data_IF_047539979749
#
_entry.id   IF_047539979749
#
_cell.length_a   1.000
_cell.length_b   1.000
_cell.length_c   1.000
_cell.angle_alpha   90.00
_cell.angle_beta   90.00
_cell.angle_gamma   90.00
#
_symmetry.space_group_name_H-M   'P 1'
#
loop_
_entity.id
_entity.type
_entity.pdbx_description
1 polymer ?
#
# COMPACT_ATOMS: atom_id res chain seq x y z
N UNK A 1 -1.07 27.11 7.71
CA UNK A 1 -2.30 28.28 6.85
C UNK A 1 -3.58 27.79 6.67
N UNK A 2 -4.47 27.80 7.37
CA UNK A 2 -5.97 26.92 6.51
C UNK A 2 -6.14 27.35 5.47
N UNK A 3 -6.71 26.72 4.66
CA UNK A 3 -7.12 26.71 3.69
C UNK A 3 -8.84 26.49 3.10
N UNK A 4 -9.08 26.50 4.42
CA UNK A 4 -10.54 26.81 4.93
C UNK A 4 -10.93 28.00 4.43
N UNK A 5 -12.71 28.53 4.46
CA UNK A 5 -13.30 29.82 4.37
C UNK A 5 -14.28 29.67 5.69
N UNK A 6 -14.17 31.03 6.25
CA UNK A 6 -15.42 30.85 7.38
C UNK A 6 -16.69 31.06 6.42
N UNK A 7 -17.40 30.03 7.21
CA UNK A 7 -18.86 29.50 7.04
C UNK A 7 -20.36 30.51 7.63
N UNK A 8 -19.33 31.01 8.98
CA UNK A 8 -20.20 32.09 9.33
C UNK A 8 -21.28 32.99 9.20
N UNK A 9 -21.26 33.83 8.11
CA UNK A 9 -22.09 34.68 7.41
C UNK A 9 -23.20 34.18 6.86
N UNK A 10 -22.75 32.77 6.09
CA UNK A 10 -24.18 32.27 5.69
C UNK A 10 -24.68 31.25 6.68
N UNK A 11 -24.26 31.06 7.78
CA UNK A 11 -25.17 30.40 8.87
C UNK A 11 -26.13 31.79 9.36
N UNK A 12 -25.67 32.94 9.37
CA UNK A 12 -26.11 33.81 10.43
C UNK A 12 -27.20 34.61 8.89
N UNK A 13 -26.94 34.60 7.70
CA UNK A 13 -27.72 34.84 7.13
C UNK A 13 -27.29 33.70 5.63
N UNK A 14 -28.51 32.77 4.93
CA UNK A 14 -28.12 31.82 4.25
C UNK A 14 -28.25 32.51 2.67
N UNK A 15 -28.71 33.64 2.47
CA UNK A 15 -28.71 34.57 0.95
C UNK A 15 -26.86 35.02 0.83
N UNK A 16 -26.17 34.79 1.88
CA UNK A 16 -24.86 35.77 1.89
C UNK A 16 -24.20 34.83 0.94
N UNK A 17 -24.05 33.81 0.95
CA UNK A 17 -23.09 32.53 0.26
C UNK A 17 -21.67 32.13 0.39
N UNK A 18 -21.22 31.33 0.25
CA UNK A 18 -19.70 31.49 0.43
C UNK A 18 -18.68 32.04 -0.22
N UNK A 19 -17.98 32.79 -0.26
CA UNK A 19 -17.07 33.36 -0.97
C UNK A 19 -16.40 32.55 -1.41
N UNK A 20 -16.13 31.10 -1.47
CA UNK A 20 -15.08 29.73 -1.71
C UNK A 20 -15.80 29.33 -3.58
N UNK A 21 -15.06 29.85 -4.63
CA UNK A 21 -15.42 29.76 -6.39
C UNK A 21 -15.13 28.06 -6.47
N UNK A 22 -14.25 26.98 -5.83
CA UNK A 22 -13.78 25.55 -6.03
C UNK A 22 -14.11 25.06 -4.51
N UNK A 23 -14.32 23.78 -4.57
CA UNK A 23 -13.96 22.84 -4.09
C UNK A 23 -12.90 21.68 -3.99
N UNK A 24 -11.78 21.34 -3.80
CA UNK A 24 -10.55 20.59 -3.76
C UNK A 24 -10.39 19.46 -2.82
N UNK A 25 -10.30 18.04 -3.52
CA UNK A 25 -10.03 17.23 -2.47
C UNK A 25 -8.77 16.58 -3.21
N UNK A 26 -7.94 16.13 -2.42
CA UNK A 26 -6.73 15.30 -2.56
C UNK A 26 -6.02 13.86 -1.90
N UNK A 27 -6.54 12.67 -2.41
CA UNK A 27 -6.74 11.72 -1.89
C UNK A 27 -5.27 10.91 -2.60
N UNK A 28 -3.92 10.87 -2.27
CA UNK A 28 -3.00 10.64 -2.84
C UNK A 28 -2.18 8.85 -2.19
N UNK A 29 -3.61 8.41 -1.82
CA UNK A 29 -3.29 7.29 -1.06
C UNK A 29 -3.20 6.39 -2.44
N UNK A 30 -1.95 5.07 -2.28
CA UNK A 30 -1.94 4.55 -3.37
C UNK A 30 -2.29 3.33 -3.76
N UNK A 31 -3.56 3.17 -2.40
CA UNK A 31 -4.38 1.91 -2.82
C UNK A 31 -5.63 2.27 -2.11
N UNK A 32 -6.46 1.68 -1.95
CA UNK A 32 -8.12 1.84 -1.28
C UNK A 32 -7.88 1.76 0.05
N UNK A 33 -8.11 2.58 0.79
CA UNK A 33 -8.25 2.42 2.06
C UNK A 33 -9.23 1.35 2.68
N UNK A 34 -9.36 0.61 3.69
CA UNK A 34 -10.63 -0.26 4.03
C UNK A 34 -12.02 0.55 4.04
N UNK A 35 -12.14 1.48 4.05
CA UNK A 35 -13.12 2.11 3.64
C UNK A 35 -13.77 2.06 2.18
N UNK A 36 -13.17 1.40 1.41
CA UNK A 36 -13.35 1.76 -0.02
C UNK A 36 -12.33 3.10 -0.72
N UNK A 37 -12.28 3.80 -2.16
CA UNK A 37 -11.91 4.67 -2.76
C UNK A 37 -10.57 4.52 -3.69
N UNK A 38 -10.44 5.20 -4.90
CA UNK A 38 -9.29 5.09 -5.55
C UNK A 38 -8.61 5.96 -5.08
N UNK A 39 -7.16 6.35 -5.43
CA UNK A 39 -6.31 7.35 -5.47
C UNK A 39 -6.69 8.44 -6.58
N UNK A 40 -6.52 9.46 -5.85
CA UNK A 40 -7.64 10.62 -6.86
C UNK A 40 -7.32 11.94 -6.62
N UNK A 41 -7.35 12.84 -6.78
CA UNK A 41 -7.75 14.09 -6.64
C UNK A 41 -9.27 14.53 -7.55
N UNK A 42 -9.72 15.64 -6.97
CA UNK A 42 -11.09 16.65 -7.36
C UNK A 42 -11.18 17.89 -7.53
N UNK A 43 -11.99 18.52 -8.44
CA UNK A 43 -12.20 19.67 -8.24
C UNK A 43 -13.84 19.72 -8.81
N UNK A 44 -14.03 20.52 -7.55
CA UNK A 44 -16.05 20.97 -8.30
C UNK A 44 -15.88 22.01 -7.86
N UNK A 45 -16.27 22.61 -9.37
CA UNK A 45 -16.23 24.34 -9.74
C UNK A 45 -17.59 24.34 -9.95
N UNK A 46 -18.32 25.32 -9.49
CA UNK A 46 -20.11 25.62 -10.18
C UNK A 46 -20.62 24.53 -9.90
N UNK A 47 -21.45 24.02 -11.01
CA UNK A 47 -21.94 23.17 -11.45
C UNK A 47 -21.34 21.78 -12.16
N UNK A 48 -20.06 21.97 -12.21
CA UNK A 48 -19.08 20.93 -12.41
C UNK A 48 -18.49 20.25 -11.42
N UNK A 49 -17.79 18.85 -11.94
CA UNK A 49 -17.02 17.96 -10.60
C UNK A 49 -16.11 17.03 -11.19
N UNK A 50 -15.03 17.26 -11.89
CA UNK A 50 -13.80 16.78 -12.23
C UNK A 50 -12.98 15.88 -11.11
N UNK A 51 -12.85 14.79 -11.36
CA UNK A 51 -12.09 13.76 -10.77
C UNK A 51 -10.96 13.07 -11.95
N UNK A 52 -10.08 13.70 -11.19
CA UNK A 52 -8.54 12.75 -11.41
C UNK A 52 -8.45 11.25 -11.10
N UNK A 53 -7.87 10.35 -11.65
CA UNK A 53 -7.72 9.12 -11.17
C UNK A 53 -6.13 9.21 -11.28
N UNK A 54 -5.34 8.83 -9.78
CA UNK A 54 -3.76 8.65 -9.87
C UNK A 54 -3.32 7.07 -10.56
N UNK A 55 -4.54 6.53 -10.38
CA UNK A 55 -4.29 4.74 -10.98
C UNK A 55 -3.74 4.63 -12.09
N UNK A 56 -3.02 4.40 -12.93
CA UNK A 56 -2.73 4.39 -14.36
C UNK A 56 -3.53 2.89 -14.80
N UNK A 57 -3.96 1.77 -13.87
CA UNK A 57 -4.74 0.80 -14.15
C UNK A 57 -6.24 1.26 -14.20
N UNK A 58 -6.81 2.51 -14.15
CA UNK A 58 -8.14 2.63 -14.42
C UNK A 58 -8.29 2.91 -15.86
N UNK A 59 -8.92 2.56 -16.54
CA UNK A 59 -9.09 2.65 -18.16
C UNK A 59 -9.24 4.25 -18.78
N UNK A 60 -9.53 5.31 -17.79
CA UNK A 60 -10.28 6.91 -17.54
C UNK A 60 -9.41 7.32 -16.70
N UNK A 61 -8.88 7.93 -17.00
CA UNK A 61 -7.80 8.76 -15.96
C UNK A 61 -9.07 10.00 -15.08
N UNK A 62 -9.98 10.12 -16.00
CA UNK A 62 -10.93 11.82 -15.89
C UNK A 62 -12.35 11.12 -15.64
N UNK A 63 -12.87 12.01 -14.98
CA UNK A 63 -14.23 11.71 -14.79
C UNK A 63 -14.82 13.14 -14.70
N UNK A 64 -16.07 13.66 -15.62
CA UNK A 64 -16.43 14.71 -15.26
C UNK A 64 -17.45 14.80 -15.42
N UNK A 65 -18.19 15.41 -14.15
CA UNK A 65 -19.80 15.61 -13.82
C UNK A 65 -20.81 16.66 -14.17
N UNK A 66 -21.41 17.07 -14.12
CA UNK A 66 -22.57 17.96 -14.59
C UNK A 66 -23.27 17.68 -13.40
N UNK A 67 -23.44 17.87 -11.98
CA UNK A 67 -23.77 18.00 -10.61
C UNK A 67 -25.82 18.93 -10.66
N UNK A 68 -25.75 19.88 -11.45
CA UNK A 68 -26.92 20.18 -11.87
C UNK A 68 -28.14 19.08 -12.28
N UNK A 69 -27.64 18.59 -13.53
CA UNK A 69 -28.02 17.79 -14.27
C UNK A 69 -27.91 16.08 -13.83
N UNK A 70 -26.92 15.74 -13.37
CA UNK A 70 -26.30 14.40 -12.67
C UNK A 70 -25.52 14.59 -11.50
N UNK A 71 -26.83 14.61 -10.33
CA UNK A 71 -26.22 14.56 -8.72
C UNK A 71 -26.01 13.36 -8.55
N UNK A 72 -26.24 12.75 -9.21
CA UNK A 72 -25.75 11.11 -8.72
C UNK A 72 -24.69 10.81 -9.36
N UNK A 73 -23.80 11.48 -10.33
CA UNK A 73 -22.46 11.06 -11.17
C UNK A 73 -22.69 9.61 -12.14
N UNK A 74 -23.50 9.29 -12.24
CA UNK A 74 -24.22 8.97 -13.68
C UNK A 74 -23.40 8.60 -14.63
N UNK A 75 -23.33 9.80 -15.44
CA UNK A 75 -22.73 10.13 -16.38
C UNK A 75 -21.51 10.67 -16.88
N UNK A 76 -20.04 10.01 -17.11
CA UNK A 76 -19.07 10.69 -17.02
C UNK A 76 -18.95 11.27 -18.58
N UNK A 77 -18.86 12.60 -18.56
CA UNK A 77 -18.80 13.54 -20.21
C UNK A 77 -17.54 14.24 -20.01
N UNK A 78 -16.39 13.68 -19.60
CA UNK A 78 -14.87 13.63 -19.77
C UNK A 78 -14.52 13.81 -21.47
N UNK A 79 -15.29 12.77 -21.96
CA UNK A 79 -14.80 12.19 -23.38
C UNK A 79 -15.19 13.33 -24.44
N UNK A 80 -16.76 13.76 -23.90
CA UNK A 80 -17.59 14.52 -24.64
C UNK A 80 -17.09 16.36 -25.08
N UNK A 81 -16.29 16.99 -23.51
CA UNK A 81 -16.59 17.96 -22.95
C UNK A 81 -14.78 18.39 -22.31
N UNK A 82 -14.23 17.85 -23.38
CA UNK A 82 -12.48 18.06 -23.13
C UNK A 82 -12.38 19.46 -22.78
N UNK A 83 -12.38 20.51 -23.26
CA UNK A 83 -12.42 21.62 -22.65
C UNK A 83 -12.67 22.42 -21.26
N UNK A 84 -13.98 21.92 -20.98
CA UNK A 84 -13.60 21.61 -19.21
C UNK A 84 -13.40 20.68 -18.67
N UNK A 85 -12.54 19.78 -18.84
CA UNK A 85 -11.57 19.22 -18.28
C UNK A 85 -10.51 19.37 -17.65
N UNK A 86 -10.04 20.38 -19.13
CA UNK A 86 -8.87 20.99 -19.65
C UNK A 86 -8.54 21.97 -18.39
N UNK A 87 -9.90 23.05 -18.51
CA UNK A 87 -9.68 24.02 -17.37
C UNK A 87 -10.07 23.43 -15.83
N UNK A 88 -10.67 22.65 -15.51
CA UNK A 88 -10.67 22.15 -14.22
C UNK A 88 -9.83 21.72 -13.76
N UNK A 89 -9.11 20.81 -14.32
CA UNK A 89 -7.59 20.50 -14.46
C UNK A 89 -6.54 21.20 -14.36
N UNK A 90 -6.26 22.45 -14.99
CA UNK A 90 -5.89 23.82 -14.85
C UNK A 90 -5.29 23.94 -13.55
N UNK A 91 -7.05 24.54 -13.00
CA UNK A 91 -7.28 24.94 -11.86
C UNK A 91 -6.97 24.11 -10.67
N UNK A 92 -7.16 22.98 -10.72
CA UNK A 92 -6.70 21.49 -9.55
C UNK A 92 -5.31 21.88 -9.64
N UNK A 93 -4.24 21.55 -10.72
CA UNK A 93 -3.16 22.06 -10.47
C UNK A 93 -2.45 22.70 -9.91
N UNK A 94 -2.75 23.93 -9.76
CA UNK A 94 -2.33 25.28 -9.74
C UNK A 94 -3.38 25.34 -8.38
N UNK A 95 -3.72 24.50 -7.99
CA UNK A 95 -4.13 24.74 -6.41
C UNK A 95 -3.02 23.50 -5.56
N UNK A 96 -2.69 22.54 -6.67
CA UNK A 96 -1.73 21.46 -5.83
C UNK A 96 -0.58 22.06 -5.33
N UNK A 97 0.24 22.89 -6.47
CA UNK A 97 1.37 23.65 -6.13
C UNK A 97 1.25 24.84 -5.06
N UNK A 98 0.22 25.56 -4.90
CA UNK A 98 0.22 26.45 -3.92
C UNK A 98 0.10 25.74 -2.46
N UNK A 99 -0.39 24.60 -2.48
CA UNK A 99 -0.34 23.72 -1.03
C UNK A 99 1.04 22.56 -0.74
N UNK A 100 1.82 22.07 -1.91
CA UNK A 100 2.47 21.66 -1.89
C UNK A 100 2.11 20.26 -1.84
N UNK A 101 1.13 19.80 -2.53
CA UNK A 101 0.45 18.90 -2.55
C UNK A 101 1.19 17.26 -3.42
N UNK A 102 1.66 16.46 -3.04
CA UNK A 102 2.70 15.65 -3.58
C UNK A 102 1.18 14.42 -4.37
N UNK A 103 1.62 14.46 -5.61
CA UNK A 103 0.96 13.53 -6.43
C UNK A 103 1.80 12.24 -5.91
N UNK A 104 1.52 10.91 -5.33
CA UNK A 104 1.90 10.00 -5.20
C UNK A 104 2.41 9.51 -6.79
N UNK A 105 3.54 9.85 -6.26
CA UNK A 105 4.64 9.46 -7.64
C UNK A 105 4.42 8.12 -7.19
N UNK A 106 4.01 7.33 -8.04
CA UNK A 106 4.58 5.82 -8.45
C UNK A 106 6.05 5.52 -7.93
N UNK A 107 6.38 5.27 -7.08
CA UNK A 107 7.87 4.49 -7.00
C UNK A 107 7.60 3.71 -8.33
N UNK A 108 8.04 4.15 -9.36
CA UNK A 108 9.27 3.16 -10.51
C UNK A 108 8.68 1.85 -10.71
N UNK A 109 7.46 1.43 -10.58
CA UNK A 109 7.04 -0.40 -10.80
C UNK A 109 7.35 -0.02 -12.65
N UNK A 110 7.50 1.27 -12.85
CA UNK A 110 7.82 1.14 -14.27
C UNK A 110 8.97 1.20 -14.93
N UNK A 111 9.72 0.91 -14.23
CA UNK A 111 11.25 0.67 -14.39
C UNK A 111 11.20 -0.89 -14.54
N UNK A 112 11.94 -1.31 -15.51
CA UNK A 112 12.31 -2.32 -15.42
C UNK A 112 12.51 -3.35 -14.16
N UNK A 113 12.06 -3.83 -13.74
CA UNK A 113 11.85 -4.70 -12.03
C UNK A 113 13.19 -6.14 -12.94
N UNK A 114 14.32 -5.77 -12.42
CA UNK A 114 15.08 -6.68 -12.39
C UNK A 114 14.71 -7.87 -11.29
N UNK A 115 14.21 -9.20 -11.85
CA UNK A 115 13.68 -10.34 -10.96
C UNK A 115 15.05 -10.42 -10.40
N UNK A 116 15.18 -10.41 -8.85
CA UNK A 116 16.02 -10.49 -8.15
C UNK A 116 16.23 -11.99 -7.96
N UNK A 117 15.60 -12.71 -7.14
CA UNK A 117 15.30 -14.27 -7.24
C UNK A 117 13.32 -14.69 -7.55
N UNK A 118 13.29 -15.79 -7.46
CA UNK A 118 12.09 -16.05 -7.47
C UNK A 118 12.42 -17.60 -7.15
N UNK A 119 11.37 -18.74 -5.90
CA UNK A 119 11.34 -19.64 -6.24
C UNK A 119 9.58 -20.10 -5.98
N UNK A 120 9.69 -21.88 -6.59
CA UNK A 120 8.80 -22.45 -7.03
C UNK A 120 8.61 -23.64 -6.28
N UNK A 121 9.71 -23.81 -4.69
CA UNK A 121 9.91 -25.15 -4.73
C UNK A 121 10.04 -25.93 -5.27
N UNK A 122 10.14 -26.47 -6.41
CA UNK A 122 10.16 -27.29 -7.44
C UNK A 122 11.19 -28.08 -7.32
N UNK A 123 10.48 -29.97 -6.51
CA UNK A 123 11.63 -31.10 -6.04
C UNK A 123 13.01 -30.51 -6.84
N UNK A 124 14.15 -30.88 -6.20
CA UNK A 124 15.45 -30.89 -6.36
C UNK A 124 15.93 -29.69 -7.35
N UNK A 125 14.95 -28.52 -7.69
CA UNK A 125 15.34 -27.57 -8.44
C UNK A 125 15.24 -26.28 -7.48
N UNK A 126 15.76 -26.33 -6.47
CA UNK A 126 15.39 -25.27 -4.62
C UNK A 126 16.49 -24.54 -5.16
N UNK A 127 16.87 -23.07 -4.97
CA UNK A 127 18.05 -22.40 -5.37
C UNK A 127 18.80 -22.57 -3.59
N UNK A 128 20.09 -22.93 -4.29
CA UNK A 128 21.09 -23.28 -3.29
C UNK A 128 21.33 -22.02 -1.92
N UNK A 129 20.91 -20.88 -2.23
CA UNK A 129 20.32 -19.55 -1.43
C UNK A 129 19.67 -19.48 -0.45
N UNK A 130 18.92 -20.82 -0.28
CA UNK A 130 18.06 -21.14 0.65
C UNK A 130 18.74 -22.24 2.01
N UNK A 131 18.69 -21.67 3.12
CA UNK A 131 19.22 -22.27 4.27
C UNK A 131 17.38 -23.05 5.10
N UNK A 132 17.29 -24.02 4.57
CA UNK A 132 16.73 -24.89 5.81
C UNK A 132 17.04 -25.80 6.83
N UNK A 133 16.06 -25.54 7.95
CA UNK A 133 16.15 -26.23 9.11
C UNK A 133 15.15 -27.43 8.91
N UNK A 134 15.71 -28.19 9.97
CA UNK A 134 15.65 -30.00 9.62
C UNK A 134 14.21 -30.06 9.56
N UNK A 135 12.92 -28.96 10.10
CA UNK A 135 12.34 -29.18 10.45
C UNK A 135 10.80 -29.04 8.90
N UNK A 136 11.66 -28.45 7.62
CA UNK A 136 11.18 -28.25 6.70
C UNK A 136 11.70 -28.54 5.61
N UNK A 137 11.15 -28.63 4.47
CA UNK A 137 10.77 -29.68 3.37
C UNK A 137 9.99 -29.31 2.77
N UNK A 138 9.94 -29.88 0.93
CA UNK A 138 9.14 -29.41 -0.39
C UNK A 138 8.91 -30.44 -0.41
N UNK A 139 7.13 -30.24 -0.93
CA UNK A 139 6.37 -31.46 -1.22
C UNK A 139 5.42 -31.05 -2.01
N UNK A 140 5.43 -31.30 -3.28
CA UNK A 140 4.40 -30.63 -4.59
C UNK A 140 4.58 -29.52 -4.86
N UNK A 141 5.65 -28.65 -5.05
CA UNK A 141 5.82 -27.70 -5.20
C UNK A 141 5.54 -26.65 -4.12
N UNK A 142 5.73 -27.42 -2.81
CA UNK A 142 4.89 -26.20 -1.68
C UNK A 142 6.27 -26.42 -0.04
N UNK A 143 6.56 -25.47 -0.09
CA UNK A 143 7.78 -25.41 1.46
C UNK A 143 6.70 -25.27 2.44
N UNK A 144 6.84 -26.61 3.18
CA UNK A 144 5.89 -27.36 4.02
C UNK A 144 7.17 -27.06 5.49
N UNK A 145 6.10 -26.77 6.84
CA UNK A 145 6.61 -26.98 7.94
C UNK A 145 6.34 -28.47 8.89
N UNK A 146 6.65 -29.92 8.52
CA UNK A 146 6.45 -30.68 9.22
C UNK A 146 6.24 -30.85 10.94
N UNK A 147 5.93 -29.86 11.85
CA UNK A 147 5.92 -30.00 12.80
C UNK A 147 4.93 -29.10 13.74
N UNK A 148 4.18 -28.90 14.23
CA UNK A 148 3.10 -28.18 15.21
C UNK A 148 4.23 -28.55 16.60
N UNK A 149 4.39 -26.94 17.22
CA UNK A 149 4.81 -27.13 18.08
C UNK A 149 6.55 -26.18 18.22
N UNK A 150 7.15 -25.83 19.15
CA UNK A 150 8.32 -25.16 19.02
C UNK A 150 8.19 -24.08 18.90
N UNK A 151 9.01 -23.18 19.03
CA UNK A 151 9.51 -21.75 19.12
C UNK A 151 10.18 -21.30 17.38
N UNK A 152 9.92 -20.23 16.94
CA UNK A 152 11.31 -19.66 16.19
C UNK A 152 12.00 -20.54 15.00
N UNK A 153 11.35 -21.72 14.00
CA UNK A 153 11.99 -22.29 13.00
C UNK A 153 11.95 -21.59 11.48
N UNK A 154 12.95 -21.17 11.41
CA UNK A 154 12.98 -20.19 10.01
C UNK A 154 13.71 -20.74 9.49
N UNK A 155 13.30 -20.26 7.91
CA UNK A 155 14.32 -20.81 6.86
C UNK A 155 14.85 -18.83 6.29
N UNK A 156 16.04 -19.09 5.77
CA UNK A 156 16.65 -17.88 5.17
C UNK A 156 16.79 -17.92 3.90
N UNK A 157 16.87 -17.04 3.26
CA UNK A 157 17.32 -16.58 1.82
C UNK A 157 18.97 -15.78 2.04
N UNK A 158 19.65 -16.10 1.44
CA UNK A 158 21.11 -15.18 1.63
C UNK A 158 21.17 -14.09 0.92
N UNK A 159 22.07 -13.07 0.94
CA UNK A 159 22.11 -12.26 0.19
C UNK A 159 21.72 -11.70 -0.85
N UNK A 160 20.26 -11.57 -0.19
CA UNK A 160 19.60 -10.84 -1.68
C UNK A 160 19.79 -9.17 -1.84
N UNK A 161 20.36 -8.91 -1.24
CA UNK A 161 21.06 -7.37 -1.60
C UNK A 161 20.08 -6.20 -2.29
N UNK A 162 19.23 -5.84 -1.12
CA UNK A 162 18.14 -4.69 -1.72
C UNK A 162 17.74 -3.65 -0.81
N UNK A 163 17.65 -2.60 -0.99
CA UNK A 163 16.88 -1.48 -0.06
C UNK A 163 15.34 -1.59 -0.56
N UNK A 164 15.05 -1.21 -1.90
CA UNK A 164 14.00 -1.09 -2.35
C UNK A 164 13.80 -2.65 -3.29
N UNK A 165 12.58 -3.04 -2.92
CA UNK A 165 12.30 -4.17 -3.87
C UNK A 165 10.72 -4.32 -3.39
N UNK A 166 10.04 -5.32 -4.14
CA UNK A 166 8.88 -5.57 -4.28
C UNK A 166 8.65 -7.12 -3.61
N UNK A 167 8.20 -8.06 -2.79
CA UNK A 167 8.53 -9.35 -2.11
C UNK A 167 7.22 -9.51 -2.01
N UNK A 168 6.41 -11.16 -2.98
CA UNK A 168 5.46 -11.05 -2.97
C UNK A 168 5.59 -13.28 -2.76
N UNK A 169 4.46 -13.64 -2.15
CA UNK A 169 4.59 -14.99 -1.59
C UNK A 169 3.07 -15.32 -1.51
N UNK A 170 2.76 -16.60 -1.99
CA UNK A 170 1.46 -17.25 -1.37
C UNK A 170 1.99 -17.81 -0.26
N UNK A 171 0.73 -18.16 0.76
CA UNK A 171 0.73 -18.87 1.68
C UNK A 171 -0.66 -19.56 2.19
N UNK A 172 -0.70 -20.38 2.87
CA UNK A 172 -2.09 -20.90 3.63
C UNK A 172 -1.39 -21.73 4.97
N UNK A 173 -2.38 -21.00 5.99
CA UNK A 173 -2.81 -21.31 7.36
C UNK A 173 -3.21 -23.01 7.45
N UNK A 174 -2.33 -23.96 8.37
CA UNK A 174 -2.23 -25.53 8.40
C UNK A 174 -1.86 -26.18 9.59
N UNK A 175 -2.93 -25.01 10.70
CA UNK A 175 -2.41 -25.43 11.97
C UNK A 175 -1.55 -24.41 12.44
N UNK A 176 -0.74 -23.59 11.60
CA UNK A 176 0.36 -22.36 12.18
C UNK A 176 -0.83 -21.16 12.76
N UNK A 177 0.11 -20.95 13.88
CA UNK A 177 -0.24 -19.61 14.46
C UNK A 177 0.03 -18.17 14.06
N UNK A 178 1.31 -18.57 13.49
CA UNK A 178 1.93 -17.27 13.09
C UNK A 178 2.92 -17.57 11.71
N UNK A 179 2.62 -17.24 10.86
CA UNK A 179 3.31 -16.81 9.53
C UNK A 179 4.25 -15.12 9.69
N UNK A 180 5.64 -15.67 9.25
CA UNK A 180 6.63 -13.99 9.47
C UNK A 180 7.46 -14.10 8.21
N UNK A 181 7.33 -12.80 7.43
CA UNK A 181 8.28 -12.23 6.18
C UNK A 181 9.02 -11.73 7.02
N UNK A 182 10.78 -12.01 7.12
CA UNK A 182 11.63 -11.06 8.31
C UNK A 182 12.78 -10.61 7.47
N UNK A 183 12.84 -9.22 7.28
CA UNK A 183 14.27 -8.92 6.68
C UNK A 183 15.45 -8.43 7.54
N UNK A 184 16.68 -8.49 7.24
CA UNK A 184 17.61 -7.95 8.12
C UNK A 184 18.98 -7.54 7.44
N UNK A 185 19.64 -7.45 8.22
CA UNK A 185 21.18 -6.78 8.14
C UNK A 185 21.93 -7.34 8.92
N UNK A 186 23.11 -8.20 8.92
CA UNK A 186 23.90 -8.21 9.65
C UNK A 186 23.72 -9.07 10.99
N UNK A 187 22.77 -9.64 11.23
CA UNK A 187 21.95 -10.50 12.06
C UNK A 187 20.78 -9.82 12.69
N UNK A 188 20.71 -8.45 12.18
CA UNK A 188 19.66 -7.66 13.15
C UNK A 188 18.19 -7.33 11.97
N UNK A 189 17.35 -7.81 12.56
CA UNK A 189 15.88 -7.28 12.29
C UNK A 189 15.85 -6.38 11.76
N UNK A 190 15.53 -5.70 10.79
CA UNK A 190 15.20 -4.55 10.10
C UNK A 190 13.56 -4.26 10.00
N UNK A 191 12.84 -5.70 9.44
CA UNK A 191 11.29 -5.15 9.51
C UNK A 191 10.64 -7.12 9.66
N UNK A 192 9.76 -7.32 10.16
CA UNK A 192 9.31 -8.45 10.74
C UNK A 192 7.41 -7.79 10.48
N UNK A 193 7.08 -8.70 9.13
CA UNK A 193 5.76 -9.18 8.85
C UNK A 193 5.48 -10.01 9.52
N UNK A 194 4.64 -9.97 10.76
CA UNK A 194 3.66 -10.86 10.95
C UNK A 194 2.30 -11.24 10.76
N UNK A 195 1.67 -12.63 10.29
CA UNK A 195 0.43 -12.65 9.88
C UNK A 195 0.11 -13.89 10.73
N UNK A 196 -1.13 -13.59 12.02
CA UNK A 196 -1.70 -14.27 12.62
C UNK A 196 -3.13 -14.71 12.07
N UNK A 197 -3.58 -15.52 12.59
CA UNK A 197 -5.27 -16.02 12.37
C UNK A 197 -6.17 -14.94 11.92
N UNK A 198 -5.71 -13.54 12.82
CA UNK A 198 -7.20 -12.69 12.74
C UNK A 198 -6.41 -11.35 12.78
N UNK A 199 -5.41 -11.22 12.26
CA UNK A 199 -4.46 -9.92 12.05
C UNK A 199 -3.18 -9.75 11.53
N UNK A 200 -2.69 -8.97 10.59
CA UNK A 200 -1.48 -9.16 10.18
C UNK A 200 -0.82 -7.48 10.29
N UNK A 201 0.14 -7.43 10.57
CA UNK A 201 0.80 -6.40 11.02
C UNK A 201 2.90 -6.18 11.07
N UNK A 202 3.46 -5.07 10.80
CA UNK A 202 4.66 -5.00 10.49
C UNK A 202 5.32 -4.18 12.39
N UNK A 203 6.53 -4.24 12.33
CA UNK A 203 7.17 -4.14 13.36
C UNK A 203 8.84 -4.31 13.25
N UNK A 204 9.59 -3.47 14.21
CA UNK A 204 11.07 -3.43 14.22
C UNK A 204 10.93 -4.63 15.21
N UNK A 205 12.21 -4.89 14.96
CA UNK A 205 11.91 -5.67 16.55
C UNK A 205 13.61 -5.18 17.43
N UNK A 206 14.52 -3.98 16.91
CA UNK A 206 15.53 -3.58 17.86
C UNK A 206 15.28 -2.11 17.62
N UNK A 207 15.91 -1.66 18.78
CA UNK A 207 16.22 -0.26 19.01
C UNK A 207 17.50 0.31 18.49
N UNK A 208 17.62 1.85 18.42
CA UNK A 208 18.81 2.34 17.98
C UNK A 208 20.19 1.95 18.67
N UNK A 209 20.13 1.30 19.66
CA UNK A 209 20.93 0.28 20.43
C UNK A 209 21.17 -1.11 20.48
N UNK A 210 20.12 -1.82 19.74
CA UNK A 210 20.17 -2.98 18.93
C UNK A 210 19.73 -4.23 20.14
N UNK A 211 19.04 -3.34 20.77
CA UNK A 211 18.01 -4.04 22.36
C UNK A 211 17.27 -4.58 21.30
N UNK A 212 16.40 -6.21 21.69
CA UNK A 212 15.32 -6.36 20.96
C UNK A 212 14.23 -5.70 21.76
N UNK A 213 13.43 -4.56 20.79
CA UNK A 213 12.18 -4.42 21.83
C UNK A 213 11.13 -4.26 20.56
N UNK A 214 10.41 -5.26 20.38
CA UNK A 214 8.95 -4.75 19.20
C UNK A 214 8.29 -3.86 19.38
N UNK A 215 8.60 -2.74 18.06
CA UNK A 215 7.35 -1.66 17.97
C UNK A 215 6.65 -2.02 16.82
N UNK A 216 5.58 -1.82 17.40
CA UNK A 216 4.29 -2.39 16.14
C UNK A 216 4.41 -0.74 15.42
N UNK A 217 4.43 -0.95 14.32
CA UNK A 217 3.79 0.38 13.29
C UNK A 217 3.04 0.27 12.56
N UNK A 218 2.00 -0.71 12.67
CA UNK A 218 0.87 -0.47 12.05
C UNK A 218 -0.14 -1.94 11.74
N UNK A 219 -0.81 -2.27 11.52
CA UNK A 219 -1.62 -3.14 11.71
C UNK A 219 -2.66 -3.38 10.88
N UNK A 220 -3.04 -4.42 10.55
CA UNK A 220 -4.74 -4.74 9.63
C UNK A 220 -5.58 -6.04 10.09
N UNK A 221 -6.91 -5.94 10.89
CA UNK A 221 -7.33 -6.95 11.28
C UNK A 221 -7.96 -7.70 10.01
N UNK A 222 -7.58 -9.12 9.54
CA UNK A 222 -8.28 -10.19 8.61
C UNK A 222 -8.30 -11.13 9.25
N UNK A 223 -9.37 -12.11 9.04
CA UNK A 223 -9.59 -13.32 9.57
C UNK A 223 -9.36 -14.47 8.55
N UNK A 224 -8.04 -14.95 8.49
CA UNK A 224 -7.82 -16.06 7.58
C UNK A 224 -8.34 -17.75 8.11
N UNK A 225 -8.39 -17.94 6.86
CA UNK A 225 -9.24 -19.40 7.51
C UNK A 225 -8.22 -20.27 7.17
N UNK A 226 -8.07 -21.70 7.17
CA UNK A 226 -7.59 -22.81 7.40
C UNK A 226 -7.65 -23.30 5.77
N UNK A 227 -7.03 -23.83 5.12
CA UNK A 227 -6.95 -24.49 4.13
C UNK A 227 -6.99 -23.47 2.94
N UNK A 228 -7.17 -22.43 2.90
CA UNK A 228 -7.07 -21.12 1.87
C UNK A 228 -5.76 -20.79 1.23
N UNK A 229 -5.36 -20.27 0.19
CA UNK A 229 -4.16 -19.61 -0.26
C UNK A 229 -4.47 -18.35 -0.26
N UNK A 230 -3.37 -17.63 0.66
CA UNK A 230 -3.52 -16.39 0.32
C UNK A 230 -2.25 -15.36 -0.30
N UNK A 231 -2.35 -14.73 -1.62
CA UNK A 231 -1.05 -14.21 -1.99
C UNK A 231 -0.72 -12.44 -0.58
N UNK A 232 0.22 -12.24 -0.28
CA UNK A 232 1.00 -11.46 0.26
C UNK A 232 1.45 -10.60 -0.50
N UNK A 233 1.89 -9.47 -0.91
CA UNK A 233 2.52 -8.49 -1.30
C UNK A 233 3.20 -7.21 -0.40
N UNK A 234 4.88 -7.41 0.15
CA UNK A 234 5.39 -6.40 0.90
C UNK A 234 5.64 -5.81 -0.09
N UNK A 235 5.78 -4.16 0.17
CA UNK A 235 6.75 -3.20 -0.48
C UNK A 235 7.46 -2.57 0.03
N UNK A 236 9.19 -2.51 -0.31
CA UNK A 236 10.13 -2.10 0.47
C UNK A 236 10.24 -0.71 -0.72
N UNK A 237 10.16 1.18 0.19
CA UNK A 237 10.36 2.05 -0.46
C UNK A 237 11.12 2.86 0.40
N UNK A 238 12.35 2.91 0.29
CA UNK A 238 12.80 3.65 1.71
C UNK A 238 12.85 3.73 2.72
N UNK A 239 12.40 4.68 3.60
CA UNK A 239 11.75 3.88 5.23
C UNK A 239 10.55 3.74 4.96
N UNK A 240 10.23 3.31 4.21
CA UNK A 240 8.63 3.10 4.15
C UNK A 240 8.38 1.45 3.71
N UNK A 241 7.03 1.25 4.39
CA UNK A 241 6.79 -0.58 4.24
C UNK A 241 5.17 -0.56 4.01
N UNK A 242 4.95 -1.49 2.96
CA UNK A 242 3.68 -1.48 2.90
C UNK A 242 3.59 -2.82 2.84
N UNK A 243 2.41 -3.27 3.45
CA UNK A 243 2.07 -5.03 3.10
C UNK A 243 0.80 -5.22 2.55
N UNK A 244 0.44 -5.98 1.88
CA UNK A 244 -0.84 -5.63 1.27
C UNK A 244 -1.98 -7.53 0.97
N UNK A 245 -2.54 -7.73 1.23
CA UNK A 245 -3.42 -8.92 1.21
C UNK A 245 -4.14 -9.07 -0.09
N UNK A 246 -4.02 -9.66 -1.06
CA UNK A 246 -4.79 -9.55 -2.15
C UNK A 246 -5.41 -8.22 -2.85
N UNK A 247 -4.98 -6.94 -2.71
CA UNK A 247 -4.92 -5.99 -2.66
C UNK A 247 -6.19 -5.37 -2.32
N UNK A 248 -6.70 -5.75 -1.11
CA UNK A 248 -7.68 -4.96 -0.70
C UNK A 248 -7.69 -4.62 0.91
N UNK A 249 -7.11 -5.22 1.80
CA UNK A 249 -6.35 -5.14 3.05
C UNK A 249 -5.01 -4.71 2.86
N UNK A 250 -4.96 -3.84 4.12
CA UNK A 250 -3.04 -2.97 3.78
C UNK A 250 -2.54 -2.55 5.60
N UNK A 251 -1.64 -2.74 5.54
CA UNK A 251 -0.55 -1.88 6.30
C UNK A 251 0.54 -1.15 6.03
N UNK A 252 1.06 -0.18 6.78
CA UNK A 252 1.61 0.78 5.85
C UNK A 252 2.49 1.36 7.63
N UNK A 253 3.58 1.31 7.19
CA UNK A 253 4.72 1.57 7.95
C UNK A 253 5.38 1.89 7.46
N UNK A 254 6.27 3.04 8.96
CA UNK A 254 7.26 4.20 8.48
C UNK A 254 8.42 3.67 9.29
N UNK A 255 9.43 3.72 9.34
CA UNK A 255 10.55 3.92 10.42
C UNK A 255 12.24 3.66 9.47
N UNK A 256 12.96 4.76 10.04
CA UNK A 256 14.28 4.71 9.34
C UNK A 256 15.04 4.07 9.82
N UNK A 257 14.77 2.83 10.68
CA UNK A 257 15.39 1.30 10.16
C UNK A 257 14.77 0.96 8.97
N UNK A 258 14.27 0.98 8.48
CA UNK A 258 13.76 0.67 6.72
C UNK A 258 14.43 0.44 5.63
N UNK A 259 15.31 1.87 5.55
CA UNK A 259 15.36 2.08 4.59
C UNK A 259 17.06 1.66 4.73
N UNK A 260 17.44 0.62 5.54
CA UNK A 260 19.03 0.18 5.13
C UNK A 260 18.79 -0.97 4.61
N UNK A 261 19.94 -1.32 4.05
CA UNK A 261 20.39 -2.42 3.06
C UNK A 261 19.86 -3.79 4.02
N UNK A 262 19.08 -4.46 3.06
CA UNK A 262 18.72 -5.95 3.56
C UNK A 262 19.97 -6.84 2.40
N UNK A 263 20.24 -7.94 3.53
CA UNK A 263 21.07 -8.73 3.36
C UNK A 263 20.81 -10.17 3.54
N UNK A 264 19.78 -10.17 4.27
CA UNK A 264 19.47 -11.52 4.78
C UNK A 264 17.62 -11.41 4.53
#
# INVERSE_FOLDING_TARGET
KLDGVSTLDTWKNPSSGVSRKSLHWHYPLDRPHFLGGISSGAIRHGNWKLIEYFDPKKSEQFELFNLKNDPSEKTNLAGSKSEVVQKLYGDLQVWREKIGAQIPSRPLLTQTRNLLFGEHFSEGQVSKNWFFQKEWNVEEGVLLRNRVGGTNKRIFYKNPNFQDALIRFDFQFNGATDIGLFTGSNSSYLTELHIQKDIFFIQTAQDKKGTWFPTRHGECAFEFKEDKWYTMTIEFIGDHVVAHLDHTHMVYAKHPMMRNLRTE
#
